data_IF_341409200618
#
_entry.id   IF_341409200618
#
_cell.length_a   1.000
_cell.length_b   1.000
_cell.length_c   1.000
_cell.angle_alpha   90.00
_cell.angle_beta   90.00
_cell.angle_gamma   90.00
#
_symmetry.space_group_name_H-M   'P 1'
#
loop_
_entity.id
_entity.type
_entity.pdbx_description
1 polymer ?
#
# COMPACT_ATOMS: atom_id res chain seq x y z
N UNK A 1 3.72 -27.47 12.00
CA UNK A 1 4.11 -26.97 11.10
C UNK A 1 5.88 -27.35 11.36
N UNK A 2 6.32 -26.78 10.07
CA UNK A 2 8.06 -27.45 9.60
C UNK A 2 8.68 -25.68 10.60
N UNK A 3 9.89 -26.56 11.44
CA UNK A 3 10.52 -25.31 12.01
C UNK A 3 10.92 -23.69 11.28
N UNK A 4 10.86 -23.38 10.23
CA UNK A 4 11.57 -22.78 9.14
C UNK A 4 10.34 -21.86 8.88
N UNK A 5 9.02 -22.56 9.15
CA UNK A 5 7.42 -22.02 8.72
C UNK A 5 6.81 -20.99 9.88
N UNK A 6 7.81 -20.95 11.01
CA UNK A 6 7.30 -20.36 12.09
C UNK A 6 7.32 -19.33 12.25
N UNK A 7 5.78 -17.97 12.36
CA UNK A 7 5.49 -16.74 12.34
C UNK A 7 5.67 -16.36 13.79
N UNK A 8 5.91 -14.79 13.48
CA UNK A 8 6.28 -13.86 14.94
C UNK A 8 5.37 -12.70 14.33
N UNK A 9 4.22 -12.32 15.18
CA UNK A 9 3.17 -11.42 14.74
C UNK A 9 4.10 -10.07 15.12
N UNK A 10 4.37 -9.96 16.50
CA UNK A 10 5.32 -9.09 16.88
C UNK A 10 6.26 -8.92 16.33
N UNK A 11 7.50 -9.88 15.18
CA UNK A 11 8.42 -9.41 14.57
C UNK A 11 7.54 -8.59 13.56
N UNK A 12 6.48 -9.70 12.75
CA UNK A 12 6.23 -9.18 11.50
C UNK A 12 5.25 -7.34 11.43
N UNK A 13 4.50 -7.11 12.67
CA UNK A 13 3.99 -5.78 13.04
C UNK A 13 5.16 -4.62 13.27
N UNK A 14 6.55 -4.51 14.19
CA UNK A 14 7.12 -3.70 14.79
C UNK A 14 8.02 -3.63 13.34
N UNK A 15 8.78 -4.99 12.96
CA UNK A 15 9.28 -4.78 11.52
C UNK A 15 8.72 -4.53 10.22
N UNK A 16 7.63 -4.27 10.28
CA UNK A 16 6.68 -3.50 9.25
C UNK A 16 7.10 -1.88 8.92
N UNK A 17 6.81 -1.74 10.39
CA UNK A 17 6.83 0.07 10.92
C UNK A 17 7.68 0.60 10.98
N UNK A 18 9.31 -0.62 11.59
CA UNK A 18 10.28 0.13 11.31
C UNK A 18 11.14 0.05 10.07
N UNK A 19 10.46 -0.98 9.35
CA UNK A 19 11.07 -0.74 7.99
C UNK A 19 10.70 0.49 7.33
N UNK A 20 9.43 0.81 7.69
CA UNK A 20 9.03 2.02 6.49
C UNK A 20 9.59 2.79 7.31
N UNK A 21 9.95 3.70 8.54
CA UNK A 21 10.68 4.40 8.72
C UNK A 21 12.41 4.53 7.99
N UNK A 22 12.95 3.10 8.42
CA UNK A 22 13.94 2.68 7.85
C UNK A 22 14.39 3.20 6.18
N UNK A 23 13.54 2.33 5.82
CA UNK A 23 13.27 2.23 3.94
C UNK A 23 13.67 4.36 3.56
N UNK A 24 12.40 5.11 4.36
CA UNK A 24 12.33 5.82 3.92
C UNK A 24 13.48 6.89 4.02
N UNK A 25 14.51 6.47 5.68
CA UNK A 25 15.39 7.15 5.54
C UNK A 25 16.91 7.20 5.08
N UNK A 26 17.23 5.54 4.55
CA UNK A 26 18.29 5.03 3.97
C UNK A 26 18.27 5.33 2.48
N UNK A 27 16.88 5.61 2.56
CA UNK A 27 16.23 5.53 0.59
C UNK A 27 16.69 7.00 0.32
N UNK A 28 16.55 7.84 1.33
CA UNK A 28 17.00 9.31 1.34
C UNK A 28 17.81 9.53 0.94
N UNK A 29 19.06 8.89 2.27
CA UNK A 29 20.48 8.82 2.01
C UNK A 29 21.11 8.15 0.65
N UNK A 30 20.59 7.59 0.42
CA UNK A 30 21.25 6.60 -1.13
C UNK A 30 21.00 7.45 -2.37
N UNK A 31 19.71 6.88 -2.39
CA UNK A 31 19.00 7.90 -3.41
C UNK A 31 19.37 9.22 -3.82
N UNK A 32 19.01 10.01 -2.86
CA UNK A 32 19.87 11.83 -3.02
C UNK A 32 21.14 11.74 -3.56
N UNK A 33 22.05 11.16 -3.08
CA UNK A 33 23.36 11.01 -3.35
C UNK A 33 23.69 10.57 -5.03
N UNK A 34 22.72 9.65 -5.52
CA UNK A 34 22.85 8.74 -6.58
C UNK A 34 22.36 10.39 -7.72
N UNK A 35 21.03 10.72 -6.98
CA UNK A 35 20.17 11.73 -7.89
C UNK A 35 21.17 12.91 -8.05
N UNK A 36 21.91 13.52 -6.77
CA UNK A 36 22.79 14.34 -7.33
C UNK A 36 24.13 14.13 -8.45
N UNK A 37 24.40 13.02 -8.22
CA UNK A 37 25.44 12.33 -9.36
C UNK A 37 24.75 12.54 -10.85
N UNK A 38 23.58 11.75 -10.74
CA UNK A 38 23.32 11.74 -12.22
C UNK A 38 22.45 12.91 -12.80
N UNK A 39 21.70 14.21 -12.08
CA UNK A 39 21.12 14.87 -12.88
C UNK A 39 22.17 16.24 -12.47
N UNK A 40 23.61 16.49 -12.16
CA UNK A 40 24.43 17.12 -11.71
C UNK A 40 23.95 18.15 -10.92
N UNK A 41 23.14 17.98 -9.72
CA UNK A 41 22.35 18.85 -8.95
C UNK A 41 23.43 18.95 -7.67
N UNK A 42 23.74 19.27 -6.16
CA UNK A 42 24.14 19.17 -5.20
C UNK A 42 23.01 18.29 -4.16
N UNK A 43 23.65 17.84 -3.24
CA UNK A 43 22.67 16.41 -2.58
C UNK A 43 22.33 17.43 -1.51
N UNK A 44 22.27 18.88 -1.02
CA UNK A 44 21.73 20.02 -0.23
C UNK A 44 20.29 20.25 -1.43
N UNK A 45 19.98 20.42 -2.49
CA UNK A 45 19.21 21.13 -3.98
C UNK A 45 18.07 19.80 -3.78
N UNK A 46 19.32 18.16 -4.22
CA UNK A 46 18.43 17.06 -3.72
C UNK A 46 17.35 16.69 -2.92
N UNK A 47 17.54 16.38 -1.61
CA UNK A 47 16.89 16.86 -0.45
C UNK A 47 15.84 17.52 -0.29
N UNK A 48 16.65 19.03 -0.92
CA UNK A 48 15.06 19.79 -0.92
C UNK A 48 14.23 19.43 -1.67
N UNK A 49 14.40 19.51 -3.41
CA UNK A 49 13.51 18.62 -4.16
C UNK A 49 12.45 17.71 -3.56
N UNK A 50 13.23 16.77 -2.87
CA UNK A 50 12.47 15.43 -2.79
C UNK A 50 11.37 16.05 -1.27
N UNK A 51 11.67 16.99 -0.66
CA UNK A 51 10.36 17.61 0.40
C UNK A 51 9.77 18.74 -0.04
N UNK A 52 9.47 18.84 -1.39
CA UNK A 52 9.26 19.71 -2.37
C UNK A 52 7.66 19.33 -2.64
N UNK A 53 6.32 20.50 -2.00
CA UNK A 53 5.31 19.74 -2.00
C UNK A 53 4.42 20.51 -3.61
N UNK A 54 5.08 21.48 -3.89
CA UNK A 54 4.82 21.89 -5.19
C UNK A 54 5.98 21.74 -6.21
N UNK A 55 5.78 20.97 -6.99
CA UNK A 55 6.58 20.88 -8.65
C UNK A 55 6.13 21.21 -9.35
N UNK A 56 5.23 22.04 -9.66
CA UNK A 56 4.87 22.74 -10.88
C UNK A 56 5.61 23.73 -11.65
N UNK A 57 6.84 24.38 -10.78
CA UNK A 57 7.90 25.32 -11.13
C UNK A 57 9.22 24.70 -11.12
N UNK A 58 9.14 23.27 -10.74
CA UNK A 58 10.66 22.63 -11.16
C UNK A 58 10.96 23.16 -12.30
N UNK A 59 12.27 23.17 -12.64
CA UNK A 59 13.05 23.08 -14.25
C UNK A 59 12.75 21.25 -14.58
N UNK A 60 12.89 21.11 -16.14
CA UNK A 60 13.11 19.73 -16.52
C UNK A 60 14.33 19.02 -15.48
N UNK A 61 15.33 19.26 -15.32
CA UNK A 61 16.32 18.35 -14.67
C UNK A 61 15.69 18.17 -13.16
N UNK A 62 15.97 19.18 -12.44
CA UNK A 62 15.02 19.14 -10.83
C UNK A 62 13.59 18.50 -10.96
N UNK A 63 13.05 18.43 -12.02
CA UNK A 63 11.65 17.22 -12.29
C UNK A 63 11.63 15.97 -12.31
N UNK A 64 12.87 15.66 -13.30
CA UNK A 64 13.46 14.47 -13.49
C UNK A 64 13.83 13.65 -12.15
N UNK A 65 15.03 14.12 -11.65
CA UNK A 65 15.40 14.07 -10.29
C UNK A 65 14.11 13.68 -9.71
N UNK A 66 13.11 14.62 -9.08
CA UNK A 66 12.38 14.64 -8.57
C UNK A 66 11.51 12.97 -8.64
N UNK A 67 11.62 12.77 -9.40
CA UNK A 67 10.46 11.78 -9.96
C UNK A 67 11.37 10.32 -9.82
N UNK A 68 12.76 10.61 -10.37
CA UNK A 68 13.60 9.52 -9.95
C UNK A 68 14.00 9.55 -8.55
N UNK A 69 14.12 10.01 -7.42
CA UNK A 69 14.04 10.06 -5.95
C UNK A 69 12.85 9.16 -5.69
N UNK A 70 11.88 9.84 -5.83
CA UNK A 70 10.21 9.34 -5.36
C UNK A 70 10.20 7.79 -5.49
N UNK A 71 10.40 7.18 -6.92
CA UNK A 71 10.11 6.03 -7.56
C UNK A 71 11.28 5.20 -6.89
N UNK A 72 12.46 5.51 -6.35
CA UNK A 72 13.78 4.51 -6.34
C UNK A 72 13.30 4.34 -4.70
N UNK A 73 13.13 4.97 -4.05
CA UNK A 73 13.16 5.09 -2.86
C UNK A 73 12.03 4.79 -2.45
N UNK A 74 10.23 4.37 -2.65
CA UNK A 74 9.36 3.73 -3.08
C UNK A 74 9.74 2.50 -3.09
N UNK A 75 10.43 2.04 -3.91
CA UNK A 75 11.31 0.75 -4.59
C UNK A 75 11.83 0.18 -3.06
N UNK A 76 12.93 0.74 -2.91
CA UNK A 76 13.73 0.61 -1.74
C UNK A 76 12.94 0.04 -0.43
N UNK A 77 11.91 0.96 -0.29
CA UNK A 77 11.63 0.59 1.26
C UNK A 77 10.15 -0.50 1.21
N UNK A 78 9.77 -0.74 0.11
CA UNK A 78 8.77 -1.84 0.12
C UNK A 78 9.63 -3.29 -0.16
N UNK A 79 10.50 -3.03 -0.74
CA UNK A 79 12.02 -4.50 -0.41
C UNK A 79 11.87 -4.82 0.61
N UNK A 80 12.53 -3.99 1.56
CA UNK A 80 12.86 -3.88 2.75
C UNK A 80 11.79 -4.52 3.55
N UNK A 81 10.64 -3.67 3.39
CA UNK A 81 9.27 -4.21 4.19
C UNK A 81 8.99 -5.37 3.58
N UNK A 82 8.86 -5.51 2.50
CA UNK A 82 8.90 -6.82 2.47
C UNK A 82 9.47 -8.14 2.63
N UNK A 83 10.86 -7.86 2.75
CA UNK A 83 11.95 -8.55 2.93
C UNK A 83 11.73 -9.22 4.18
N UNK A 84 11.34 -8.28 5.19
CA UNK A 84 10.99 -8.70 6.61
C UNK A 84 9.99 -9.17 7.14
N UNK A 85 8.71 -8.63 6.59
CA UNK A 85 7.28 -9.04 6.64
C UNK A 85 7.51 -10.39 5.73
N UNK A 86 8.28 -11.81 5.01
CA UNK A 86 8.30 -12.39 4.60
C UNK A 86 8.64 -13.61 5.27
N UNK A 87 10.12 -12.78 5.80
CA UNK A 87 10.52 -13.33 6.64
C UNK A 87 10.07 -13.78 8.15
N UNK A 88 9.15 -12.95 8.54
CA UNK A 88 8.39 -13.26 10.07
C UNK A 88 6.95 -14.00 9.30
N UNK A 89 6.59 -13.65 8.62
CA UNK A 89 4.93 -14.41 7.65
C UNK A 89 5.04 -15.24 6.48
N UNK A 90 5.96 -15.62 5.98
CA UNK A 90 5.73 -16.89 5.31
C UNK A 90 5.19 -17.78 5.81
N UNK A 91 5.09 -18.33 6.67
CA UNK A 91 4.55 -19.57 7.28
C UNK A 91 2.72 -19.60 6.75
N UNK A 92 2.13 -18.20 7.11
CA UNK A 92 1.47 -17.79 6.83
C UNK A 92 0.94 -18.25 5.76
N UNK A 93 1.13 -17.63 4.46
CA UNK A 93 1.17 -17.63 3.30
C UNK A 93 0.81 -19.49 2.64
N UNK A 94 2.20 -20.37 3.42
CA UNK A 94 1.99 -21.16 3.25
C UNK A 94 0.73 -22.12 3.47
N UNK A 95 0.75 -21.64 4.80
CA UNK A 95 -0.56 -22.78 5.43
C UNK A 95 -1.89 -22.05 4.78
N UNK A 96 -2.40 -20.56 4.52
CA UNK A 96 -3.40 -20.53 3.98
C UNK A 96 -3.03 -20.79 2.45
N UNK A 97 -2.53 -20.93 1.53
CA UNK A 97 -2.17 -22.05 0.50
C UNK A 97 -2.60 -23.57 0.04
N UNK A 98 -2.36 -23.86 1.66
CA UNK A 98 -2.67 -25.51 1.74
C UNK A 98 -4.43 -25.20 2.30
N UNK A 99 -4.56 -24.06 3.02
CA UNK A 99 -6.21 -24.22 3.00
C UNK A 99 -7.49 -23.70 2.05
N UNK A 100 -6.33 -23.47 1.06
CA UNK A 100 -6.75 -22.58 -0.33
C UNK A 100 -7.05 -24.16 -1.45
N UNK A 101 -6.17 -24.58 -1.08
CA UNK A 101 -6.40 -25.97 -1.95
C UNK A 101 -6.59 -27.23 -1.44
N UNK A 102 -7.29 -27.09 -0.31
CA UNK A 102 -8.03 -28.31 0.60
C UNK A 102 -9.68 -28.30 0.42
N UNK A 103 -9.87 -26.76 0.32
CA UNK A 103 -11.14 -26.49 0.23
C UNK A 103 -11.71 -25.78 -1.37
N UNK A 104 -11.15 -26.96 -2.50
CA UNK A 104 -11.43 -26.26 -3.95
C UNK A 104 -12.74 -26.03 -4.13
N UNK A 105 -13.97 -26.59 -3.63
CA UNK A 105 -15.28 -26.19 -3.75
C UNK A 105 -15.85 -24.79 -3.21
N UNK A 106 -14.99 -24.16 -2.28
CA UNK A 106 -15.16 -22.78 -2.19
C UNK A 106 -14.11 -21.87 -2.93
N UNK A 107 -13.26 -22.21 -3.50
CA UNK A 107 -12.49 -21.61 -4.30
C UNK A 107 -12.72 -20.28 -4.85
N UNK A 108 -14.21 -20.60 -5.67
CA UNK A 108 -14.73 -19.99 -6.44
C UNK A 108 -15.28 -19.28 -6.06
N UNK A 109 -16.12 -19.17 -4.73
CA UNK A 109 -16.85 -18.34 -3.84
C UNK A 109 -15.62 -17.31 -3.36
N UNK A 110 -14.36 -17.46 -3.26
CA UNK A 110 -13.20 -16.70 -2.48
C UNK A 110 -13.21 -16.35 -3.44
N UNK A 111 -13.09 -16.20 -4.78
CA UNK A 111 -12.49 -15.54 -5.97
C UNK A 111 -13.51 -14.41 -6.31
N UNK A 112 -15.06 -14.86 -6.81
CA UNK A 112 -15.88 -14.51 -6.44
C UNK A 112 -16.07 -12.96 -5.34
N UNK A 113 -16.09 -13.53 -4.21
CA UNK A 113 -14.92 -12.53 -2.86
C UNK A 113 -14.35 -11.41 -3.50
N UNK A 114 -13.46 -11.82 -3.57
CA UNK A 114 -12.11 -11.31 -4.05
C UNK A 114 -12.46 -9.86 -5.21
N UNK A 115 -13.12 -10.67 -6.93
CA UNK A 115 -14.02 -9.60 -7.60
C UNK A 115 -14.85 -8.56 -7.01
N UNK A 116 -15.73 -9.28 -6.13
CA UNK A 116 -16.76 -8.23 -5.59
C UNK A 116 -15.74 -7.08 -4.75
N UNK A 117 -14.64 -7.63 -4.17
CA UNK A 117 -14.03 -6.47 -3.13
C UNK A 117 -13.24 -5.52 -4.50
N UNK A 118 -12.82 -5.47 -5.73
CA UNK A 118 -12.27 -4.91 -6.31
C UNK A 118 -13.33 -4.15 -7.25
N UNK A 119 -14.53 -4.65 -7.16
CA UNK A 119 -15.53 -3.39 -7.52
C UNK A 119 -16.61 -2.36 -6.28
N UNK A 120 -16.36 -2.61 -5.09
CA UNK A 120 -16.15 -2.25 -3.97
C UNK A 120 -14.88 -0.89 -3.69
N UNK A 121 -14.39 -1.29 -3.43
CA UNK A 121 -12.68 -0.33 -3.41
C UNK A 121 -12.90 0.41 -5.11
N UNK A 122 -13.19 0.18 -6.09
CA UNK A 122 -13.16 0.99 -7.25
C UNK A 122 -14.43 1.97 -7.10
N UNK A 123 -15.73 1.85 -6.46
CA UNK A 123 -17.01 2.68 -6.07
C UNK A 123 -16.47 3.41 -4.98
N UNK A 124 -15.61 2.96 -4.54
CA UNK A 124 -15.32 3.53 -3.04
C UNK A 124 -14.00 4.97 -3.43
N UNK A 125 -13.19 4.52 -4.49
CA UNK A 125 -12.72 5.76 -4.77
C UNK A 125 -13.51 6.09 -5.58
N UNK A 126 -14.36 6.20 -6.55
CA UNK A 126 -15.04 6.72 -7.32
C UNK A 126 -16.15 7.69 -6.70
N UNK A 127 -16.38 7.03 -5.61
CA UNK A 127 -17.50 7.71 -4.31
C UNK A 127 -16.73 8.68 -3.92
N UNK A 128 -15.96 8.63 -3.44
CA UNK A 128 -14.66 9.79 -2.72
C UNK A 128 -14.23 11.00 -3.50
N UNK A 129 -14.21 10.44 -4.70
CA UNK A 129 -13.37 11.58 -5.89
C UNK A 129 -14.31 12.21 -5.68
N UNK A 130 -15.70 12.28 -6.40
CA UNK A 130 -17.11 12.63 -6.40
C UNK A 130 -17.06 13.55 -5.44
N UNK A 131 -17.20 12.79 -4.12
CA UNK A 131 -17.54 13.59 -2.71
C UNK A 131 -16.56 14.84 -2.73
N UNK A 132 -15.12 14.73 -2.80
CA UNK A 132 -13.76 15.75 -2.74
C UNK A 132 -14.57 17.16 -3.68
N UNK A 133 -14.45 16.47 -4.88
CA UNK A 133 -14.79 17.16 -6.46
C UNK A 133 -15.87 18.22 -6.06
N UNK A 134 -16.68 18.09 -5.06
CA UNK A 134 -17.95 19.39 -4.32
C UNK A 134 -17.64 19.98 -3.49
N UNK A 135 -16.39 20.34 -3.04
CA UNK A 135 -16.09 21.20 -1.81
C UNK A 135 -14.54 21.74 -2.42
N UNK A 136 -13.88 20.99 -3.73
CA UNK A 136 -12.80 21.31 -3.84
C UNK A 136 -11.90 20.53 -5.16
N UNK A 137 -11.30 21.44 -5.72
CA UNK A 137 -10.37 20.77 -7.33
C UNK A 137 -9.52 19.39 -6.93
N UNK A 138 -9.37 19.15 -5.20
CA UNK A 138 -8.62 18.20 -5.31
C UNK A 138 -9.41 17.09 -5.16
N UNK A 139 -9.16 16.01 -5.69
CA UNK A 139 -10.30 14.50 -6.32
C UNK A 139 -9.38 13.16 -6.36
N UNK A 140 -8.14 13.04 -5.83
CA UNK A 140 -6.82 12.54 -5.44
C UNK A 140 -6.47 12.09 -4.82
N UNK A 141 -5.65 11.65 -3.85
CA UNK A 141 -4.76 12.03 -2.65
C UNK A 141 -3.97 11.73 -3.37
N UNK A 142 -2.47 12.47 -2.28
CA UNK A 142 -1.45 12.50 -2.88
C UNK A 142 -0.08 11.78 -3.07
N UNK A 143 -0.73 10.07 -2.89
CA UNK A 143 -0.25 9.38 -2.96
C UNK A 143 -0.40 8.47 -4.66
N UNK A 144 -1.43 8.67 -4.79
CA UNK A 144 -2.10 8.73 -6.14
C UNK A 144 -1.46 9.24 -7.33
N UNK A 145 -1.41 10.84 -6.63
CA UNK A 145 -1.16 11.78 -8.23
C UNK A 145 0.80 11.56 -7.94
N UNK A 146 0.78 10.99 -6.92
CA UNK A 146 2.68 10.65 -6.85
C UNK A 146 2.71 9.86 -7.88
N UNK A 147 2.45 8.39 -8.19
CA UNK A 147 2.34 7.38 -8.68
C UNK A 147 2.20 7.42 -10.16
N UNK A 148 1.06 8.33 -10.38
CA UNK A 148 0.60 9.24 -11.49
C UNK A 148 2.06 9.34 -12.39
N UNK A 149 2.78 10.51 -11.42
CA UNK A 149 3.57 11.18 -12.22
C UNK A 149 4.79 10.31 -12.08
N UNK A 150 4.77 9.51 -11.42
CA UNK A 150 5.88 8.18 -11.15
C UNK A 150 6.08 7.56 -12.85
N UNK A 151 5.11 7.07 -13.23
CA UNK A 151 4.45 6.02 -14.53
C UNK A 151 4.37 7.36 -15.82
N UNK A 152 3.98 8.47 -15.30
CA UNK A 152 4.01 9.35 -16.64
C UNK A 152 5.41 9.84 -16.96
N UNK A 153 6.60 10.10 -16.25
CA UNK A 153 7.65 9.85 -16.48
C UNK A 153 9.09 8.55 -16.07
N UNK A 154 8.20 7.57 -16.76
CA UNK A 154 9.21 6.56 -17.23
C UNK A 154 9.60 5.46 -16.18
N UNK A 155 8.96 5.58 -14.60
CA UNK A 155 9.14 4.76 -13.38
C UNK A 155 7.92 3.51 -13.64
N UNK A 156 7.27 3.22 -14.71
CA UNK A 156 5.83 2.62 -14.25
C UNK A 156 6.27 1.44 -13.63
N UNK A 157 7.48 0.20 -14.85
CA UNK A 157 7.83 -0.81 -13.83
C UNK A 157 8.12 -0.85 -12.47
N UNK A 158 8.71 0.32 -11.71
CA UNK A 158 9.55 0.14 -10.52
C UNK A 158 7.69 0.40 -9.72
N UNK A 159 6.94 1.44 -10.45
CA UNK A 159 5.47 1.72 -9.71
C UNK A 159 4.75 0.02 -9.76
N UNK A 160 4.88 -0.41 -11.02
CA UNK A 160 4.17 -1.83 -10.83
C UNK A 160 4.63 -2.86 -9.72
N UNK A 161 5.80 -2.77 -9.72
CA UNK A 161 6.86 -3.87 -8.80
C UNK A 161 6.08 -3.48 -7.04
N UNK A 162 6.54 -2.39 -6.44
CA UNK A 162 6.07 -1.99 -5.39
C UNK A 162 4.46 -1.88 -5.20
N UNK A 163 4.05 -1.15 -5.41
CA UNK A 163 2.55 -0.58 -5.72
C UNK A 163 1.57 -2.02 -5.69
N UNK A 164 1.55 -2.69 -6.85
CA UNK A 164 0.93 -3.54 -7.26
C UNK A 164 1.17 -5.01 -6.48
N UNK A 165 2.31 -4.98 -6.31
CA UNK A 165 2.68 -6.50 -5.80
C UNK A 165 3.36 -6.48 -4.35
N UNK A 166 4.48 -5.71 -3.97
CA UNK A 166 5.06 -6.01 -2.65
C UNK A 166 4.30 -5.32 -1.60
N UNK A 167 3.33 -4.11 -1.90
CA UNK A 167 2.62 -3.49 -1.23
C UNK A 167 1.69 -4.26 -0.53
N UNK A 168 0.88 -4.55 -1.34
CA UNK A 168 -0.42 -5.11 -1.06
C UNK A 168 -0.15 -6.74 0.00
N UNK A 169 0.86 -7.74 -0.48
CA UNK A 169 1.56 -8.93 0.03
C UNK A 169 1.94 -8.65 1.41
N UNK A 170 3.06 -7.32 1.86
CA UNK A 170 3.24 -7.00 2.57
C UNK A 170 2.16 -6.48 3.82
N UNK A 171 1.00 -5.40 3.26
CA UNK A 171 -0.01 -4.88 4.06
C UNK A 171 -0.66 -5.94 4.74
N UNK A 172 -1.85 -6.57 3.91
CA UNK A 172 -2.40 -7.91 4.26
C UNK A 172 -1.61 -8.77 5.15
N UNK A 173 -0.75 -9.11 5.12
CA UNK A 173 0.23 -9.92 6.57
C UNK A 173 0.60 -9.37 7.54
N UNK A 174 0.37 -8.01 7.17
CA UNK A 174 0.53 -7.05 8.74
C UNK A 174 -0.92 -6.58 9.47
N UNK A 175 -2.04 -6.02 8.50
CA UNK A 175 -2.73 -5.65 9.34
C UNK A 175 -3.98 -6.39 9.33
N UNK A 176 -3.91 -7.75 8.16
CA UNK A 176 -5.15 -8.87 8.57
C UNK A 176 -4.83 -10.00 9.00
N UNK A 177 -3.50 -10.59 8.59
CA UNK A 177 -3.42 -11.69 9.48
C UNK A 177 -2.26 -11.31 10.74
N UNK A 178 -1.95 -10.55 10.79
CA UNK A 178 -0.91 -10.63 12.10
C UNK A 178 -2.02 -10.10 13.09
N UNK A 179 -2.44 -8.72 13.23
CA UNK A 179 -3.45 -8.22 13.86
C UNK A 179 -4.86 -8.84 14.28
N UNK A 180 -5.09 -9.26 13.44
CA UNK A 180 -6.25 -9.98 13.39
C UNK A 180 -5.81 -11.79 14.30
N UNK A 181 -4.80 -11.76 14.35
CA UNK A 181 -4.28 -13.16 15.62
C UNK A 181 -4.27 -12.49 16.98
N UNK A 182 -4.61 -11.67 17.12
CA UNK A 182 -4.67 -10.87 18.66
C UNK A 182 -6.34 -11.41 18.91
N UNK A 183 -7.07 -11.17 18.19
CA UNK A 183 -8.44 -11.05 18.24
C UNK A 183 -8.79 -12.73 18.65
N UNK A 184 -8.75 -13.14 19.77
CA UNK A 184 -9.29 -15.08 19.70
C UNK A 184 -10.94 -15.45 19.45
N UNK A 185 -11.30 -14.62 19.86
CA UNK A 185 -12.91 -14.75 19.70
C UNK A 185 -13.03 -14.26 18.15
N UNK A 186 -13.79 -15.22 17.61
CA UNK A 186 -14.45 -14.76 16.32
C UNK A 186 -15.87 -13.94 16.16
N UNK A 187 -16.51 -13.72 17.61
CA UNK A 187 -17.63 -13.25 17.91
C UNK A 187 -17.85 -11.63 17.44
N UNK A 188 -16.49 -11.01 18.53
CA UNK A 188 -16.14 -9.93 18.05
C UNK A 188 -14.73 -8.91 16.89
N UNK A 189 -15.30 -10.04 15.58
CA UNK A 189 -14.85 -9.81 14.53
C UNK A 189 -14.79 -8.45 13.78
N UNK A 190 -15.68 -7.08 13.77
CA UNK A 190 -15.75 -6.41 13.58
C UNK A 190 -14.32 -5.50 14.36
N UNK A 191 -14.00 -5.46 15.50
CA UNK A 191 -13.21 -4.95 16.27
C UNK A 191 -11.96 -4.91 15.14
N UNK A 192 -11.26 -6.44 15.12
CA UNK A 192 -9.88 -5.94 14.15
C UNK A 192 -10.12 -5.52 12.81
N UNK A 193 -11.48 -5.77 12.77
CA UNK A 193 -11.82 -4.79 11.12
C UNK A 193 -12.04 -3.58 11.07
N UNK A 194 -12.43 -2.90 12.47
CA UNK A 194 -11.87 -1.14 12.38
C UNK A 194 -10.58 -1.13 12.65
N UNK A 195 -10.09 -1.63 13.45
CA UNK A 195 -8.43 -1.28 13.76
C UNK A 195 -7.55 -1.53 12.69
N UNK A 196 -8.26 -2.38 11.65
CA UNK A 196 -7.06 -2.63 10.21
C UNK A 196 -7.99 -1.30 9.26
N UNK A 197 -8.77 -1.02 9.45
CA UNK A 197 -9.28 -0.07 8.52
C UNK A 197 -8.77 0.98 8.63
N UNK A 198 -8.24 1.72 10.16
CA UNK A 198 -7.57 2.52 11.24
C UNK A 198 -6.25 2.58 10.64
N UNK A 199 -5.38 1.79 11.29
CA UNK A 199 -4.33 1.52 10.43
C UNK A 199 -3.62 1.22 8.96
N UNK A 200 -4.65 0.48 8.10
CA UNK A 200 -4.82 0.82 6.71
C UNK A 200 -4.55 2.17 6.36
N UNK A 201 -5.53 3.40 6.34
CA UNK A 201 -5.52 4.56 6.60
C UNK A 201 -4.55 5.60 6.90
N UNK A 202 -4.33 5.47 7.85
CA UNK A 202 -3.09 5.85 8.67
C UNK A 202 -2.06 6.69 7.64
N UNK A 203 -1.48 5.60 7.17
CA UNK A 203 0.06 6.29 6.48
C UNK A 203 -0.14 6.37 5.21
N UNK A 204 -1.38 6.85 4.52
CA UNK A 204 -2.29 6.76 3.18
C UNK A 204 -2.54 8.24 3.15
N UNK A 205 -2.49 8.98 4.42
CA UNK A 205 -2.67 10.11 5.16
C UNK A 205 -1.65 10.96 5.66
N UNK A 206 -0.59 10.46 6.19
CA UNK A 206 0.77 11.02 6.69
C UNK A 206 1.18 12.30 6.17
N UNK A 207 0.77 12.21 4.44
CA UNK A 207 1.44 13.38 4.16
C UNK A 207 0.71 14.56 3.37
N UNK A 208 -0.18 13.65 3.29
CA UNK A 208 -1.29 14.96 2.78
C UNK A 208 -1.68 15.94 3.24
N UNK A 209 -1.62 16.88 2.63
CA UNK A 209 -1.48 18.70 3.45
C UNK A 209 -2.93 19.37 2.40
N UNK A 210 -4.04 18.67 2.55
CA UNK A 210 -5.14 19.26 2.25
C UNK A 210 -6.00 20.00 3.59
N UNK A 211 -6.87 20.78 3.31
CA UNK A 211 -8.25 21.31 4.33
C UNK A 211 -8.47 20.21 4.92
N UNK A 212 -9.11 20.40 6.00
CA UNK A 212 -9.53 19.73 7.21
C UNK A 212 -10.90 18.69 6.63
N UNK A 213 -11.21 19.20 5.69
CA UNK A 213 -12.76 18.46 5.05
C UNK A 213 -12.52 17.55 4.07
N UNK A 214 -11.49 17.97 3.49
CA UNK A 214 -11.10 17.18 2.22
C UNK A 214 -9.80 15.96 2.61
N UNK A 215 -9.22 16.35 3.69
CA UNK A 215 -8.21 15.44 4.15
C UNK A 215 -9.31 14.32 5.00
N UNK A 216 -10.63 14.65 5.81
CA UNK A 216 -10.87 13.70 6.11
C UNK A 216 -12.20 13.03 5.03
N UNK A 217 -12.48 13.51 3.89
CA UNK A 217 -13.01 12.72 2.68
C UNK A 217 -11.95 11.66 2.16
N UNK A 218 -10.93 12.20 2.03
CA UNK A 218 -9.66 11.24 1.57
C UNK A 218 -9.54 10.02 2.49
N UNK A 219 -9.15 10.91 3.98
CA UNK A 219 -9.04 9.42 4.97
C UNK A 219 -10.47 8.60 4.94
N UNK A 220 -11.45 8.83 5.08
CA UNK A 220 -12.50 8.04 4.87
C UNK A 220 -12.75 7.25 3.83
N UNK A 221 -11.82 7.26 2.52
CA UNK A 221 -11.71 6.52 1.10
C UNK A 221 -10.93 5.36 1.52
N UNK A 222 -9.51 5.90 2.36
CA UNK A 222 -8.68 4.79 2.63
C UNK A 222 -9.21 3.76 3.92
N UNK A 223 -9.55 4.50 4.96
CA UNK A 223 -10.34 4.08 5.93
C UNK A 223 -11.36 2.83 5.29
N UNK A 224 -12.41 2.94 4.52
CA UNK A 224 -13.42 2.23 3.61
C UNK A 224 -12.70 0.85 3.03
N UNK A 225 -11.56 1.62 2.01
CA UNK A 225 -10.78 0.68 1.81
C UNK A 225 -10.10 -0.64 2.49
N UNK A 226 -9.92 -0.37 3.48
CA UNK A 226 -9.37 -1.19 4.72
C UNK A 226 -10.13 -2.19 5.52
N UNK A 227 -11.30 -1.38 5.49
CA UNK A 227 -12.44 -2.20 5.92
C UNK A 227 -13.07 -3.23 4.85
N UNK A 228 -13.21 -2.86 3.73
CA UNK A 228 -13.71 -3.80 2.40
C UNK A 228 -12.30 -5.17 2.51
N UNK A 229 -11.09 -4.56 2.32
CA UNK A 229 -10.33 -6.01 2.29
C UNK A 229 -9.77 -6.70 3.16
N UNK A 230 -10.42 -5.89 4.98
CA UNK A 230 -10.28 -6.68 5.87
C UNK A 230 -11.93 -7.87 6.32
N UNK A 231 -13.21 -7.46 5.47
CA UNK A 231 -14.38 -7.92 5.17
C UNK A 231 -13.59 -9.04 4.35
N UNK A 232 -13.62 -9.34 3.21
CA UNK A 232 -12.63 -10.10 2.41
C UNK A 232 -11.89 -11.22 3.10
N UNK A 233 -11.62 -10.55 4.14
CA UNK A 233 -10.45 -11.39 4.54
C UNK A 233 -10.93 -12.23 5.29
N UNK A 234 -12.01 -11.60 6.16
CA UNK A 234 -13.07 -12.45 7.32
C UNK A 234 -13.92 -13.50 6.80
N UNK A 235 -14.55 -12.92 5.58
CA UNK A 235 -15.42 -14.06 4.54
C UNK A 235 -15.06 -14.94 3.62
N UNK A 236 -13.86 -14.87 3.89
CA UNK A 236 -12.39 -15.99 3.60
C UNK A 236 -12.16 -16.74 4.21
N UNK A 237 -12.70 -17.64 4.98
CA UNK A 237 -12.50 -18.24 6.54
C UNK A 237 -10.93 -17.40 7.06
N UNK A 238 -10.72 -16.34 6.90
CA UNK A 238 -9.39 -15.67 7.81
C UNK A 238 -8.30 -15.97 6.85
N UNK A 239 -8.14 -16.13 5.34
CA UNK A 239 -7.77 -16.25 4.65
C UNK A 239 -6.94 -14.90 3.71
N UNK A 240 -5.89 -14.91 4.15
CA UNK A 240 -4.96 -13.66 3.54
C UNK A 240 -4.45 -13.41 2.02
N UNK A 241 -4.51 -14.57 1.31
CA UNK A 241 -3.71 -14.84 0.08
C UNK A 241 -5.35 -14.21 -0.82
N UNK A 242 -6.37 -14.48 -0.06
CA UNK A 242 -7.54 -13.90 -0.96
C UNK A 242 -7.93 -12.13 -0.75
N UNK A 243 -7.77 -11.78 0.53
CA UNK A 243 -7.83 -10.42 0.22
C UNK A 243 -6.57 -9.85 -0.16
N UNK A 244 -5.27 -10.38 -0.25
CA UNK A 244 -3.90 -10.09 -0.81
C UNK A 244 -4.37 -10.00 -2.77
N UNK A 245 -4.67 -11.37 -2.94
CA UNK A 245 -5.53 -11.28 -4.32
C UNK A 245 -6.65 -9.76 -5.12
N UNK A 246 -7.33 -9.59 -4.24
CA UNK A 246 -8.12 -8.15 -4.13
C UNK A 246 -7.86 -6.81 -4.02
N UNK A 247 -6.70 -7.02 -3.42
CA UNK A 247 -5.83 -5.46 -3.27
C UNK A 247 -4.49 -5.59 -4.56
N UNK A 248 -4.08 -6.82 -4.90
CA UNK A 248 -3.08 -6.74 -5.82
C UNK A 248 -4.27 -6.43 -7.29
N UNK A 249 -5.07 -7.01 -7.25
CA UNK A 249 -6.31 -6.87 -8.45
C UNK A 249 -6.90 -5.02 -8.41
N UNK A 250 -6.87 -4.70 -7.48
CA UNK A 250 -7.52 -3.24 -7.63
C UNK A 250 -5.94 -2.47 -7.67
N UNK A 251 -4.91 -2.63 -7.35
CA UNK A 251 -3.73 -1.71 -7.75
C UNK A 251 -3.45 -2.00 -9.05
N UNK A 252 -3.84 -3.08 -9.64
CA UNK A 252 -3.41 -3.71 -11.19
C UNK A 252 -4.43 -3.13 -11.62
N UNK A 253 -5.94 -2.53 -11.71
CA UNK A 253 -6.81 -2.15 -12.28
C UNK A 253 -6.39 -0.17 -12.02
N UNK A 254 -6.18 0.31 -10.80
CA UNK A 254 -5.45 1.52 -11.10
C UNK A 254 -4.47 1.81 -11.66
N UNK A 255 -3.19 0.92 -11.41
CA UNK A 255 -2.56 1.11 -12.62
C UNK A 255 -2.75 0.99 -13.78
N UNK A 256 -3.47 0.17 -14.81
CA UNK A 256 -4.05 0.20 -15.77
C UNK A 256 -4.49 1.34 -16.27
N UNK A 257 -5.39 2.01 -15.75
CA UNK A 257 -6.32 3.09 -15.65
C UNK A 257 -4.84 4.79 -15.93
N UNK A 258 -4.10 4.07 -15.33
CA UNK A 258 -3.06 5.41 -15.31
C UNK A 258 -2.06 4.90 -16.53
N UNK A 259 -1.99 4.21 -17.29
CA UNK A 259 -1.09 3.90 -18.55
C UNK A 259 -1.90 3.99 -19.83
N UNK A 260 -3.15 3.36 -19.83
CA UNK A 260 -4.24 3.87 -21.34
C UNK A 260 -4.59 4.76 -21.29
#
# INVERSE_FOLDING_TARGET
>A
MKKYLKTNNISIIIGYFLAMVLGSLLGILIICNIAASKYNITLFEATNILSLKDIANLDPNALNAYYFMQSWNNLLSYILIFAIVIFFGRGYLVADFKKLIAKKKHTLLYLGLAILGVGLLYGTSVFFSWLSSLVSDVTSSENQNSFEGMVANGYGAIVFISVVILAPISEELVYRKSIFSFFKDKKIWYIPTLISGLIFALPHMLTTQESFLVWTILFCSYFLSGIILALIYHFSDDNVLISTICHILNNLLAFLLIIL
#
